data_IF_223798950944
#
_entry.id   IF_223798950944
#
_cell.length_a   1.000
_cell.length_b   1.000
_cell.length_c   1.000
_cell.angle_alpha   90.00
_cell.angle_beta   90.00
_cell.angle_gamma   90.00
#
_symmetry.space_group_name_H-M   'P 1'
#
loop_
_entity.id
_entity.type
_entity.pdbx_description
1 polymer ?
#
# COMPACT_ATOMS: atom_id res chain seq x y z
N UNK A 1 15.40 14.08 20.33
CA UNK A 1 13.99 13.51 20.66
C UNK A 1 13.81 12.46 21.33
N UNK A 2 14.59 11.53 20.25
CA UNK A 2 14.55 9.61 20.54
C UNK A 2 15.00 9.54 22.46
N UNK A 3 15.70 10.42 22.55
CA UNK A 3 16.16 9.99 23.96
C UNK A 3 15.11 10.85 25.13
N UNK A 4 14.32 11.99 24.73
CA UNK A 4 13.94 12.47 25.71
C UNK A 4 12.43 11.23 25.25
N UNK A 5 12.26 11.04 24.29
CA UNK A 5 11.19 9.67 24.35
C UNK A 5 11.00 8.94 25.80
N UNK A 6 12.68 8.09 25.15
CA UNK A 6 12.99 6.98 25.74
C UNK A 6 12.62 7.66 27.35
N UNK A 7 13.31 8.53 28.09
CA UNK A 7 12.94 8.76 29.28
C UNK A 7 11.79 9.12 29.79
N UNK A 8 10.83 9.66 28.97
CA UNK A 8 9.11 9.30 29.16
C UNK A 8 8.61 8.44 29.18
N UNK A 9 9.20 7.20 28.32
CA UNK A 9 8.83 5.71 28.62
C UNK A 9 9.26 5.29 29.85
N UNK A 10 10.34 5.31 30.24
CA UNK A 10 11.43 5.08 31.62
C UNK A 10 10.46 5.51 33.10
N UNK A 11 10.29 7.07 32.85
CA UNK A 11 9.39 7.75 34.02
C UNK A 11 7.80 6.90 34.13
N UNK A 12 6.94 6.43 32.90
CA UNK A 12 5.90 5.87 32.88
C UNK A 12 5.99 4.40 33.16
N UNK A 13 6.66 3.80 33.36
CA UNK A 13 7.57 2.38 33.59
C UNK A 13 7.65 2.26 35.10
N UNK A 14 7.86 3.23 35.92
CA UNK A 14 8.66 3.68 37.31
C UNK A 14 7.33 4.00 38.16
N UNK A 15 6.72 4.84 37.66
CA UNK A 15 4.77 4.82 38.17
C UNK A 15 4.34 3.93 37.58
N UNK A 16 4.10 2.82 36.97
CA UNK A 16 3.28 1.69 36.34
C UNK A 16 3.51 0.49 36.75
N UNK A 17 3.55 -0.67 36.80
CA UNK A 17 4.16 -1.84 36.58
C UNK A 17 3.66 -2.38 35.55
N UNK A 18 2.22 -2.90 35.68
CA UNK A 18 1.54 -3.20 34.46
C UNK A 18 1.32 -1.98 33.20
N UNK A 19 1.25 -2.57 32.01
CA UNK A 19 0.83 -2.03 30.61
C UNK A 19 -0.80 -1.29 31.03
N UNK A 20 -0.44 -0.05 30.91
CA UNK A 20 -1.83 0.94 30.57
C UNK A 20 -2.09 1.44 29.21
N UNK A 21 -3.22 2.15 29.29
CA UNK A 21 -3.46 2.69 27.59
C UNK A 21 -2.61 4.05 27.32
N UNK A 22 -2.21 4.94 28.45
CA UNK A 22 -1.06 6.13 28.16
C UNK A 22 0.22 5.43 28.23
N UNK A 23 0.98 4.53 28.75
CA UNK A 23 2.33 3.67 28.18
C UNK A 23 1.96 3.54 26.60
N UNK A 24 1.29 2.66 26.54
CA UNK A 24 0.70 2.04 24.96
C UNK A 24 0.44 2.68 24.63
N UNK A 25 0.32 4.17 24.28
CA UNK A 25 0.17 5.33 23.63
C UNK A 25 1.60 6.24 23.51
N UNK A 26 2.31 5.81 24.34
CA UNK A 26 3.56 6.52 24.43
C UNK A 26 4.32 5.55 23.43
N UNK A 27 4.26 4.18 23.70
CA UNK A 27 5.30 3.45 22.96
C UNK A 27 4.87 3.23 21.51
N UNK A 28 3.98 3.62 21.24
CA UNK A 28 3.48 3.85 19.92
C UNK A 28 4.11 4.78 19.25
N UNK A 29 4.28 6.05 19.92
CA UNK A 29 5.00 7.10 19.41
C UNK A 29 6.67 7.04 19.08
N UNK A 30 6.79 6.38 20.39
CA UNK A 30 8.32 6.22 20.57
C UNK A 30 8.85 5.53 19.42
N UNK A 31 7.56 4.40 19.12
CA UNK A 31 8.07 3.43 18.06
C UNK A 31 8.50 3.91 16.48
N UNK A 32 7.09 4.94 16.07
CA UNK A 32 7.05 5.81 15.02
C UNK A 32 8.16 6.55 14.67
N UNK A 33 8.59 7.29 15.85
CA UNK A 33 9.70 8.18 16.13
C UNK A 33 10.85 7.31 15.82
N UNK A 34 11.18 6.63 16.33
CA UNK A 34 12.06 4.97 15.94
C UNK A 34 12.12 4.49 14.71
N UNK A 35 11.30 4.27 14.22
CA UNK A 35 10.98 4.27 12.71
C UNK A 35 11.79 4.89 11.81
N UNK A 36 11.22 6.46 12.10
CA UNK A 36 11.60 7.58 11.22
C UNK A 36 12.74 8.05 11.14
N UNK A 37 13.44 7.76 12.80
CA UNK A 37 15.14 8.32 13.04
C UNK A 37 16.20 7.12 12.73
N UNK A 38 15.54 5.72 12.70
CA UNK A 38 17.26 5.09 12.32
C UNK A 38 16.14 3.61 11.63
N UNK A 39 15.43 4.11 10.24
CA UNK A 39 14.91 3.24 9.47
C UNK A 39 14.21 1.71 9.99
N UNK A 40 13.91 0.92 8.89
CA UNK A 40 12.73 0.03 8.65
C UNK A 40 13.70 -1.12 8.96
N UNK A 41 15.47 -1.02 8.62
CA UNK A 41 16.34 -2.33 8.79
C UNK A 41 16.57 -2.45 10.37
N UNK A 42 16.46 -0.77 11.34
CA UNK A 42 16.74 -1.25 12.07
C UNK A 42 16.21 -2.11 13.59
N UNK A 43 17.53 -2.47 14.10
CA UNK A 43 16.85 -3.97 14.93
C UNK A 43 15.96 -2.74 16.20
N UNK A 44 16.19 -1.82 16.46
CA UNK A 44 15.71 -0.94 17.52
C UNK A 44 14.52 -0.85 17.07
N UNK A 45 14.24 -0.75 15.46
CA UNK A 45 12.44 -0.03 15.09
C UNK A 45 11.50 -1.64 15.52
N UNK A 46 12.53 -2.72 15.05
CA UNK A 46 12.14 -4.10 15.09
C UNK A 46 11.85 -4.62 16.50
N UNK A 47 12.28 -4.36 17.31
CA UNK A 47 12.70 -4.32 18.75
C UNK A 47 10.85 -3.72 19.22
N UNK A 48 11.00 -2.14 19.16
CA UNK A 48 10.15 -1.99 19.35
C UNK A 48 9.12 -1.72 19.19
N UNK A 49 8.63 -2.26 18.10
CA UNK A 49 7.18 -2.72 17.42
C UNK A 49 6.62 -4.14 18.14
N UNK A 50 7.50 -5.34 18.05
CA UNK A 50 7.63 -6.31 19.07
C UNK A 50 7.04 -6.14 20.83
N UNK A 51 7.60 -5.53 20.85
CA UNK A 51 7.50 -5.25 22.46
C UNK A 51 6.15 -4.21 22.96
N UNK A 52 5.52 -3.32 21.80
CA UNK A 52 4.58 -2.85 21.91
C UNK A 52 2.99 -4.04 21.68
N UNK A 53 3.87 -4.85 20.88
CA UNK A 53 2.27 -6.40 19.91
C UNK A 53 2.41 -6.89 21.68
N UNK A 54 3.37 -7.18 22.36
CA UNK A 54 3.15 -8.02 23.41
C UNK A 54 2.45 -7.21 23.94
N UNK A 55 2.77 -5.57 24.44
CA UNK A 55 1.39 -5.21 25.57
C UNK A 55 0.44 -5.14 25.22
N UNK A 56 0.04 -4.95 23.98
CA UNK A 56 -1.50 -5.53 23.43
C UNK A 56 -1.91 -6.68 23.21
N UNK A 57 -1.23 -7.89 23.53
CA UNK A 57 -1.58 -8.94 23.83
C UNK A 57 -1.93 -8.77 25.42
N UNK A 58 -1.25 -8.31 26.16
CA UNK A 58 -1.10 -8.66 27.72
C UNK A 58 -2.28 -7.97 27.89
N UNK A 59 -2.81 -6.79 27.35
CA UNK A 59 -4.25 -5.65 27.16
C UNK A 59 -5.26 -6.47 26.84
N UNK A 60 -5.11 -7.76 26.23
CA UNK A 60 -6.12 -7.80 25.11
C UNK A 60 -6.90 -7.00 24.43
N UNK A 61 -6.32 -5.69 23.79
CA UNK A 61 -6.56 -5.09 22.49
C UNK A 61 -6.81 -5.55 21.30
N UNK A 62 -6.23 -6.66 20.88
CA UNK A 62 -6.01 -7.29 19.70
C UNK A 62 -7.43 -8.04 19.24
N UNK A 63 -8.71 -8.15 20.36
CA UNK A 63 -9.93 -8.90 20.76
C UNK A 63 -10.48 -7.47 20.70
N UNK A 64 -12.52 -7.54 20.26
CA UNK A 64 -13.04 -6.91 20.24
C UNK A 64 -13.89 -7.71 22.02
N UNK A 65 -14.12 -7.04 22.99
CA UNK A 65 -15.09 -7.72 24.44
C UNK A 65 -16.35 -8.40 23.99
N UNK A 66 -16.13 -9.36 24.21
CA UNK A 66 -17.57 -10.17 24.33
C UNK A 66 -18.18 -9.59 24.89
N UNK A 67 -18.63 -8.54 25.74
CA UNK A 67 -19.77 -8.13 26.39
C UNK A 67 -19.44 -6.57 26.31
N UNK A 68 -19.46 -5.34 25.42
CA UNK A 68 -19.04 -4.44 25.26
C UNK A 68 -20.00 -3.21 26.20
N UNK A 69 -20.94 -3.54 26.57
CA UNK A 69 -21.96 -3.19 27.60
C UNK A 69 -21.25 -3.54 29.30
N UNK A 70 -21.19 -4.98 29.63
CA UNK A 70 -20.26 -4.93 30.80
C UNK A 70 -18.87 -4.78 31.12
N UNK A 71 -17.80 -4.32 30.04
CA UNK A 71 -16.71 -3.76 30.16
C UNK A 71 -16.73 -2.45 31.12
N UNK A 72 -15.38 -2.55 31.92
CA UNK A 72 -15.61 -1.39 33.08
C UNK A 72 -15.03 -0.66 32.36
N UNK A 73 -14.07 -0.93 30.75
CA UNK A 73 -13.41 0.05 30.44
C UNK A 73 -14.34 1.35 29.68
N UNK A 74 -14.54 2.72 29.61
CA UNK A 74 -15.45 3.60 29.30
C UNK A 74 -15.02 3.47 27.66
N UNK A 75 -15.95 3.49 26.75
CA UNK A 75 -16.07 3.71 25.18
C UNK A 75 -15.11 3.92 24.79
N UNK A 76 -14.92 5.68 25.21
CA UNK A 76 -13.88 6.40 24.69
C UNK A 76 -12.29 5.59 24.38
N UNK A 77 -12.42 5.06 25.36
CA UNK A 77 -10.80 4.53 25.73
C UNK A 77 -10.88 3.00 24.84
N UNK A 78 -12.22 2.15 24.73
CA UNK A 78 -11.95 0.93 23.78
C UNK A 78 -12.12 1.90 22.16
N UNK A 79 -12.58 2.75 21.64
CA UNK A 79 -12.24 3.28 20.58
C UNK A 79 -10.88 3.90 20.67
N UNK A 80 -10.24 4.70 21.27
CA UNK A 80 -8.49 4.50 21.34
C UNK A 80 -7.78 3.56 21.14
N UNK A 81 -8.11 2.53 21.93
CA UNK A 81 -7.35 1.17 21.99
C UNK A 81 -7.98 0.90 20.66
N UNK A 82 -8.83 0.72 19.65
CA UNK A 82 -8.99 0.17 18.43
C UNK A 82 -8.58 0.77 17.19
N UNK A 83 -8.34 2.43 17.83
CA UNK A 83 -7.33 2.89 16.60
C UNK A 83 -5.97 2.69 16.53
N UNK A 84 -5.71 2.88 18.01
CA UNK A 84 -4.37 2.10 18.32
C UNK A 84 -4.31 0.92 17.84
N UNK A 85 -4.50 -0.60 17.85
CA UNK A 85 -4.49 -1.64 17.27
C UNK A 85 -4.58 -1.28 15.32
N UNK A 86 -5.58 -0.71 14.95
CA UNK A 86 -5.39 -0.34 13.53
C UNK A 86 -3.67 0.31 13.12
N UNK A 87 -3.64 1.52 14.00
CA UNK A 87 -2.53 1.60 13.47
C UNK A 87 -1.44 0.49 13.49
N UNK A 88 -1.42 -0.30 14.61
CA UNK A 88 -0.37 -1.12 14.73
C UNK A 88 -0.16 -2.32 14.05
N UNK A 89 -1.92 -2.68 13.73
CA UNK A 89 -1.96 -3.64 12.67
C UNK A 89 -1.31 -3.50 11.31
N UNK A 90 -1.70 -2.22 10.52
CA UNK A 90 -1.39 -1.73 9.53
C UNK A 90 0.37 -1.52 9.82
N UNK A 91 0.89 -1.18 10.65
CA UNK A 91 2.02 -0.49 10.76
C UNK A 91 3.37 -2.29 10.91
N UNK A 92 2.88 -3.15 11.94
CA UNK A 92 3.28 -4.69 11.60
C UNK A 92 3.27 -5.24 9.88
N UNK A 93 2.34 -5.04 9.02
CA UNK A 93 2.12 -5.78 7.95
C UNK A 93 3.35 -4.78 6.95
N UNK A 94 3.51 -3.89 6.92
CA UNK A 94 3.82 -2.54 5.79
C UNK A 94 5.37 -3.08 6.81
N UNK A 95 5.78 -3.20 7.98
CA UNK A 95 7.12 -3.42 8.14
C UNK A 95 7.40 -5.22 8.06
N UNK A 96 6.56 -5.85 7.97
CA UNK A 96 6.67 -7.20 7.42
C UNK A 96 6.83 -7.21 6.08
N UNK A 97 6.59 -6.61 5.42
CA UNK A 97 6.49 -6.55 3.86
C UNK A 97 8.14 -6.09 3.22
N UNK A 98 8.49 -5.03 4.03
CA UNK A 98 9.77 -4.69 3.85
C UNK A 98 11.09 -5.33 4.09
N UNK A 99 10.63 -6.19 5.27
CA UNK A 99 11.96 -6.83 5.80
C UNK A 99 11.51 -8.24 5.75
N UNK A 100 10.72 -8.29 4.47
CA UNK A 100 11.06 -10.27 3.95
C UNK A 100 10.44 -11.21 5.72
N UNK A 101 9.73 -10.51 6.54
CA UNK A 101 9.46 -11.54 7.91
C UNK A 101 8.28 -11.45 8.00
N UNK A 102 8.08 -12.65 8.56
CA UNK A 102 6.55 -13.01 9.51
C UNK A 102 5.81 -11.38 9.96
N UNK A 103 4.67 -11.28 9.72
CA UNK A 103 4.03 -10.78 10.68
C UNK A 103 3.56 -10.87 12.23
N UNK A 104 3.38 -10.44 13.12
CA UNK A 104 3.62 -10.51 14.42
C UNK A 104 2.18 -10.57 15.14
N UNK A 105 1.31 -10.34 14.60
CA UNK A 105 -0.14 -9.59 14.54
C UNK A 105 -1.06 -10.74 13.83
N UNK A 106 -0.85 -12.06 13.61
CA UNK A 106 -1.70 -12.73 12.20
C UNK A 106 -3.15 -12.81 12.75
N UNK A 107 -3.38 -12.36 11.63
CA UNK A 107 -5.51 -12.19 11.48
C UNK A 107 -5.81 -12.88 12.27
N UNK A 108 -5.71 -14.38 12.34
CA UNK A 108 -6.09 -15.70 12.85
C UNK A 108 -6.59 -15.70 14.49
N UNK A 109 -5.83 -14.57 14.86
CA UNK A 109 -6.01 -14.17 16.33
C UNK A 109 -6.80 -12.56 17.01
N UNK A 110 -6.73 -11.80 15.47
CA UNK A 110 -7.51 -10.68 16.14
C UNK A 110 -8.75 -10.30 15.63
N UNK A 111 -9.33 -10.20 16.45
CA UNK A 111 -10.90 -9.97 16.33
C UNK A 111 -11.46 -8.97 16.58
N UNK A 112 -10.62 -7.38 16.41
CA UNK A 112 -10.95 -6.43 16.49
C UNK A 112 -11.69 -6.06 15.36
N UNK A 113 -12.54 -4.86 15.43
CA UNK A 113 -13.61 -4.39 14.40
C UNK A 113 -12.95 -3.02 13.87
N UNK A 114 -13.56 -2.95 12.79
CA UNK A 114 -12.53 -1.30 12.22
C UNK A 114 -13.48 0.10 13.28
N UNK A 115 -12.56 0.58 13.50
CA UNK A 115 -12.40 1.76 13.93
C UNK A 115 -13.67 2.68 13.53
N UNK A 116 -14.37 3.32 14.69
CA UNK A 116 -15.85 3.87 14.65
C UNK A 116 -15.24 5.16 13.41
N UNK A 117 -16.62 5.36 12.94
CA UNK A 117 -16.89 6.80 12.05
C UNK A 117 -17.23 7.76 13.34
N UNK A 118 -15.92 8.65 13.39
CA UNK A 118 -16.53 9.18 14.19
C UNK A 118 -14.89 10.30 14.15
N UNK A 119 -15.22 11.57 14.75
CA UNK A 119 -14.33 12.17 14.91
C UNK A 119 -13.45 12.18 16.17
N UNK A 120 -12.30 13.35 16.35
CA UNK A 120 -11.31 12.75 17.35
C UNK A 120 -11.83 14.11 18.31
N UNK A 121 -12.51 14.85 18.27
CA UNK A 121 -13.28 16.03 19.33
C UNK A 121 -14.57 15.15 19.34
N UNK A 122 -15.48 14.59 19.11
CA UNK A 122 -16.28 13.93 19.53
C UNK A 122 -16.29 12.59 20.54
N UNK A 123 -14.72 11.82 20.05
CA UNK A 123 -14.54 10.66 21.01
C UNK A 123 -14.39 11.31 22.48
N UNK A 124 -13.96 12.79 22.49
CA UNK A 124 -13.30 13.00 23.85
C UNK A 124 -14.74 13.94 24.67
N UNK A 125 -15.63 13.86 23.98
CA UNK A 125 -16.94 15.20 24.00
C UNK A 125 -17.67 14.42 25.06
N UNK A 126 -18.00 14.72 25.87
CA UNK A 126 -18.76 14.32 27.17
C UNK A 126 -20.12 14.34 27.14
N UNK A 127 -20.77 13.55 27.07
CA UNK A 127 -21.79 12.54 27.01
C UNK A 127 -22.16 12.54 25.65
N UNK A 128 -21.32 12.48 24.73
CA UNK A 128 -20.93 11.83 23.84
C UNK A 128 -21.29 9.94 23.41
N UNK A 129 -22.14 9.66 23.32
CA UNK A 129 -21.97 7.72 23.57
C UNK A 129 -21.96 7.12 21.85
N UNK A 130 -21.83 5.90 22.24
CA UNK A 130 -21.38 5.16 20.87
C UNK A 130 -22.69 4.77 20.35
N UNK A 131 -23.65 5.14 20.69
CA UNK A 131 -25.20 4.74 20.12
C UNK A 131 -25.60 6.26 19.30
N UNK A 132 -24.84 7.02 19.90
CA UNK A 132 -24.77 8.68 19.12
C UNK A 132 -24.06 8.53 17.76
N UNK A 133 -22.92 7.43 17.58
CA UNK A 133 -22.57 7.64 16.38
C UNK A 133 -22.56 6.88 15.75
N UNK A 134 -23.81 5.76 15.95
CA UNK A 134 -24.56 4.46 15.20
C UNK A 134 -25.59 5.30 14.98
N UNK A 135 -26.41 5.64 15.44
CA UNK A 135 -27.35 6.73 15.23
C UNK A 135 -27.51 8.04 14.18
N UNK A 136 -26.25 8.67 14.47
CA UNK A 136 -26.34 9.93 13.30
C UNK A 136 -25.13 9.10 12.37
N UNK A 137 -24.87 7.90 11.67
CA UNK A 137 -24.67 7.18 10.56
C UNK A 137 -25.23 8.24 9.75
N UNK A 138 -25.05 9.00 8.70
CA UNK A 138 -26.52 9.70 7.68
C UNK A 138 -26.40 8.59 6.91
N UNK A 139 -27.45 7.46 7.04
CA UNK A 139 -27.89 7.14 5.58
C UNK A 139 -28.18 8.08 5.32
N UNK A 140 -27.54 7.60 3.84
CA UNK A 140 -28.28 8.16 2.48
C UNK A 140 -27.96 9.86 2.19
N UNK A 141 -27.26 10.62 2.04
CA UNK A 141 -27.29 11.82 0.98
C UNK A 141 -27.79 13.15 1.73
N UNK A 142 -27.28 13.38 2.83
CA UNK A 142 -27.40 14.95 2.93
C UNK A 142 -26.26 15.90 3.51
N UNK A 143 -25.63 16.45 2.32
CA UNK A 143 -24.83 17.79 2.05
C UNK A 143 -24.93 18.21 3.23
N UNK A 144 -23.87 17.82 4.60
CA UNK A 144 -23.10 18.98 5.91
C UNK A 144 -21.92 18.43 5.67
N UNK A 145 -21.44 19.56 4.97
CA UNK A 145 -20.20 20.04 4.93
C UNK A 145 -18.52 18.50 5.08
N UNK A 146 -18.44 17.84 4.21
CA UNK A 146 -17.72 16.87 4.09
C UNK A 146 -16.43 17.01 4.84
N UNK A 147 -16.59 16.62 5.89
CA UNK A 147 -15.17 16.55 6.92
C UNK A 147 -14.67 15.56 6.83
N UNK A 148 -13.93 15.32 6.50
CA UNK A 148 -12.81 13.89 6.65
C UNK A 148 -13.13 13.85 7.40
N UNK A 149 -13.52 12.30 8.35
CA UNK A 149 -12.69 12.23 9.65
C UNK A 149 -11.03 11.38 9.85
N UNK A 150 -10.64 11.44 10.94
CA UNK A 150 -9.48 10.93 10.58
C UNK A 150 -9.77 8.91 10.68
N UNK A 151 -10.32 9.16 11.38
CA UNK A 151 -10.92 7.53 11.53
C UNK A 151 -10.90 6.91 10.54
N UNK A 152 -12.11 7.84 9.16
CA UNK A 152 -11.80 7.14 7.84
C UNK A 152 -10.58 6.50 7.61
N UNK A 153 -9.46 7.27 7.65
CA UNK A 153 -7.96 7.05 6.78
C UNK A 153 -7.76 5.66 7.54
N UNK A 154 -7.48 5.43 9.27
CA UNK A 154 -7.36 4.24 9.74
C UNK A 154 -8.09 2.95 9.39
N UNK A 155 -10.10 3.33 9.20
CA UNK A 155 -10.22 2.42 8.78
C UNK A 155 -9.90 1.33 7.60
N UNK A 156 -9.91 2.68 6.49
CA UNK A 156 -9.22 1.46 5.11
C UNK A 156 -7.73 1.19 5.34
N UNK A 157 -6.63 1.99 6.06
CA UNK A 157 -5.10 1.35 6.22
C UNK A 157 -5.66 -0.20 6.80
N UNK A 158 -6.56 -0.26 7.77
CA UNK A 158 -6.59 -1.79 8.42
C UNK A 158 -7.07 -2.51 7.64
N UNK A 159 -8.11 -2.36 6.87
CA UNK A 159 -8.57 -3.11 6.21
C UNK A 159 -7.70 -3.50 4.87
N UNK A 160 -6.64 -2.58 4.58
CA UNK A 160 -5.99 -2.83 3.20
C UNK A 160 -4.37 -3.34 3.92
N UNK A 161 -4.28 -3.13 5.24
CA UNK A 161 -3.38 -4.60 5.84
C UNK A 161 -3.76 -5.83 6.12
N UNK A 162 -5.48 -6.26 6.50
CA UNK A 162 -5.69 -7.69 6.30
C UNK A 162 -5.53 -7.97 4.93
N UNK A 163 -5.68 -7.25 3.42
CA UNK A 163 -5.13 -7.57 2.35
C UNK A 163 -3.69 -7.38 2.28
N UNK A 164 -2.99 -7.30 2.75
CA UNK A 164 -1.71 -6.94 2.67
C UNK A 164 -1.23 -8.48 3.68
N UNK A 165 -1.60 -8.73 4.50
CA UNK A 165 -1.40 -10.18 5.43
C UNK A 165 -1.40 -11.07 4.27
N UNK A 166 -2.88 -11.36 3.71
CA UNK A 166 -2.64 -12.67 2.70
C UNK A 166 -1.86 -12.67 1.57
N UNK A 167 -1.47 -11.26 0.92
CA UNK A 167 -0.25 -11.57 -0.22
C UNK A 167 0.87 -11.84 0.56
N UNK A 168 1.81 -11.47 1.58
CA UNK A 168 2.63 -11.58 2.16
C UNK A 168 2.32 -13.49 2.85
N UNK A 169 1.20 -14.22 2.73
CA UNK A 169 0.94 -15.45 3.24
C UNK A 169 1.94 -15.99 2.07
N UNK A 170 1.26 -15.94 0.78
CA UNK A 170 1.85 -16.47 -0.24
C UNK A 170 3.54 -16.39 -0.92
N UNK A 171 3.53 -15.24 -0.82
CA UNK A 171 4.96 -14.75 -0.18
C UNK A 171 6.37 -15.47 0.19
N UNK A 172 5.67 -15.81 1.66
CA UNK A 172 6.71 -16.51 2.85
C UNK A 172 5.91 -17.74 2.56
N UNK A 173 5.24 -18.60 1.92
CA UNK A 173 4.61 -19.84 1.31
C UNK A 173 3.90 -20.46 2.84
N UNK A 174 2.94 -19.66 3.23
CA UNK A 174 1.85 -20.10 4.32
C UNK A 174 1.15 -20.98 3.54
N UNK A 175 1.09 -22.18 4.60
CA UNK A 175 -0.14 -23.84 3.55
C UNK A 175 -1.55 -22.90 4.38
N UNK A 176 -2.26 -23.11 2.87
CA UNK A 176 -3.51 -22.90 2.72
C UNK A 176 -3.67 -21.34 2.35
N UNK A 177 -2.87 -20.06 2.06
CA UNK A 177 -3.57 -19.32 1.25
C UNK A 177 -3.03 -19.34 -0.19
N UNK A 178 -2.38 -19.97 -0.67
CA UNK A 178 -1.74 -20.03 -2.24
C UNK A 178 -2.93 -20.71 -3.15
N UNK A 179 -4.02 -21.03 -2.78
CA UNK A 179 -4.81 -21.42 -3.55
C UNK A 179 -5.69 -20.11 -4.42
N UNK A 180 -5.11 -20.39 -5.91
CA UNK A 180 -5.43 -19.07 -6.68
C UNK A 180 -6.86 -18.82 -6.63
N UNK A 181 -8.12 -19.15 -6.33
CA UNK A 181 -9.51 -19.30 -6.01
C UNK A 181 -9.38 -17.82 -5.11
N UNK A 182 -8.39 -18.37 -3.68
CA UNK A 182 -8.61 -17.35 -2.46
C UNK A 182 -7.63 -16.10 -3.15
N UNK A 183 -6.78 -15.88 -4.01
CA UNK A 183 -5.98 -14.73 -4.63
C UNK A 183 -6.84 -14.48 -4.83
N UNK A 184 -7.41 -14.91 -5.99
CA UNK A 184 -8.57 -13.89 -6.92
C UNK A 184 -9.60 -13.36 -6.06
N UNK A 185 -10.23 -14.08 -5.01
CA UNK A 185 -11.10 -13.41 -3.88
C UNK A 185 -10.54 -12.27 -3.66
N UNK A 186 -9.46 -12.44 -3.05
CA UNK A 186 -8.38 -11.16 -2.37
C UNK A 186 -8.38 -9.95 -3.93
N UNK A 187 -8.25 -10.13 -4.58
CA UNK A 187 -8.18 -9.02 -5.70
C UNK A 187 -10.06 -8.31 -5.71
N UNK A 188 -10.45 -9.08 -5.94
CA UNK A 188 -11.68 -8.31 -5.63
C UNK A 188 -12.17 -7.99 -4.70
N UNK A 189 -12.15 -8.21 -3.63
CA UNK A 189 -11.94 -7.57 -2.24
C UNK A 189 -11.59 -6.30 -2.34
N UNK A 190 -10.37 -6.40 -2.96
CA UNK A 190 -9.46 -4.85 -2.70
C UNK A 190 -10.15 -3.75 -3.64
N UNK A 191 -10.71 -4.85 -4.46
CA UNK A 191 -11.13 -3.76 -5.86
C UNK A 191 -12.57 -3.40 -5.23
N UNK A 192 -13.39 -3.83 -4.89
CA UNK A 192 -14.99 -3.58 -3.92
C UNK A 192 -14.41 -2.60 -2.47
N UNK A 193 -13.37 -3.00 -2.02
CA UNK A 193 -12.61 -1.80 -1.02
C UNK A 193 -12.33 -0.61 -1.36
N UNK A 194 -12.39 -0.49 -2.42
CA UNK A 194 -11.57 0.82 -3.31
C UNK A 194 -13.11 1.38 -4.10
N UNK A 195 -13.72 0.88 -4.52
CA UNK A 195 -14.74 1.68 -5.14
C UNK A 195 -16.10 1.74 -3.52
N UNK A 196 -15.86 1.54 -2.79
CA UNK A 196 -16.76 1.36 -1.83
C UNK A 196 -16.32 3.08 -1.21
N UNK A 197 -14.98 3.10 -1.54
CA UNK A 197 -14.78 4.57 -0.95
C UNK A 197 -15.09 5.74 -0.88
N UNK A 198 -15.11 6.79 0.21
CA UNK A 198 -15.80 8.16 -0.25
C UNK A 198 -14.96 8.93 -0.98
N UNK A 199 -15.60 9.95 -2.37
CA UNK A 199 -14.53 10.26 -2.92
C UNK A 199 -13.73 11.17 -2.58
N UNK A 200 -14.19 11.93 -0.78
CA UNK A 200 -12.97 12.83 -0.34
C UNK A 200 -11.55 11.91 -0.14
N UNK A 201 -11.48 10.72 0.00
CA UNK A 201 -10.56 9.70 0.44
C UNK A 201 -10.05 9.55 -0.85
N UNK A 202 -10.78 9.56 -1.99
CA UNK A 202 -9.60 8.80 -3.23
C UNK A 202 -8.66 10.01 -4.00
N UNK A 203 -7.52 9.89 -4.17
CA UNK A 203 -7.06 10.24 -5.35
C UNK A 203 -7.42 10.80 -6.57
N UNK A 204 -7.10 11.87 -7.04
CA UNK A 204 -7.64 12.58 -8.20
C UNK A 204 -6.01 12.68 -9.41
N UNK A 205 -5.63 11.86 -9.83
CA UNK A 205 -4.45 11.65 -11.04
C UNK A 205 -4.60 13.50 -11.96
N UNK A 206 -5.94 13.95 -12.28
CA UNK A 206 -6.36 14.66 -13.42
C UNK A 206 -5.88 16.10 -12.28
N UNK A 207 -6.79 16.58 -11.38
CA UNK A 207 -6.79 17.15 -10.39
C UNK A 207 -5.57 17.66 -10.06
N UNK A 208 -4.67 18.31 -10.50
CA UNK A 208 -3.58 19.43 -10.39
C UNK A 208 -3.53 20.28 -10.83
N UNK A 209 -3.06 21.76 -10.58
CA UNK A 209 -2.44 22.46 -9.64
C UNK A 209 -3.44 23.86 -9.48
N UNK A 210 -4.55 24.09 -10.49
CA UNK A 210 -5.13 25.22 -9.88
C UNK A 210 -6.45 25.08 -8.92
N UNK A 211 -6.87 23.82 -8.12
CA UNK A 211 -7.79 23.76 -7.16
C UNK A 211 -7.04 24.10 -5.91
N UNK A 212 -7.25 24.63 -5.36
CA UNK A 212 -7.20 25.68 -3.54
C UNK A 212 -7.42 24.07 -3.08
N UNK A 213 -6.12 23.20 -3.07
CA UNK A 213 -6.36 21.87 -2.15
C UNK A 213 -5.61 22.40 -0.68
N UNK A 214 -6.75 22.85 0.54
CA UNK A 214 -6.56 23.40 1.53
C UNK A 214 -5.90 22.56 2.69
N UNK A 215 -5.52 21.46 2.02
CA UNK A 215 -4.22 21.24 2.97
C UNK A 215 -3.58 20.25 2.21
N UNK A 216 -1.80 20.70 1.84
CA UNK A 216 -0.97 19.81 1.77
C UNK A 216 -0.78 18.45 1.89
N UNK A 217 -1.08 17.92 3.21
CA UNK A 217 -0.97 16.67 4.11
C UNK A 217 -2.64 15.91 3.63
N UNK A 218 -3.74 16.61 3.24
CA UNK A 218 -4.65 16.11 2.52
C UNK A 218 -4.24 15.07 1.57
N UNK A 219 -3.84 15.89 0.70
CA UNK A 219 -3.15 15.72 -1.32
C UNK A 219 -2.12 14.09 -0.66
N UNK A 220 -1.51 14.31 0.13
CA UNK A 220 -0.24 13.40 0.56
C UNK A 220 -1.32 12.21 0.88
N UNK A 221 -2.13 12.34 1.63
CA UNK A 221 -2.86 11.24 2.50
C UNK A 221 -3.68 10.19 1.51
N UNK A 222 -3.93 11.34 0.84
CA UNK A 222 -5.12 10.34 -0.83
C UNK A 222 -4.40 10.03 -1.76
N UNK A 223 -2.99 10.51 -1.90
CA UNK A 223 -2.23 9.65 -2.58
C UNK A 223 -1.31 8.23 -2.34
N UNK A 224 -0.72 8.71 -1.11
CA UNK A 224 -0.31 7.52 -0.45
C UNK A 224 -1.65 6.44 -0.02
N UNK A 225 -2.75 6.46 -0.26
CA UNK A 225 -4.01 5.79 -0.07
C UNK A 225 -3.85 4.91 -1.48
N UNK A 226 -4.09 6.14 -2.56
CA UNK A 226 -4.34 5.13 -4.15
C UNK A 226 -2.53 4.52 -4.18
N UNK A 227 -1.17 4.91 -3.47
CA UNK A 227 -0.45 3.96 -4.15
C UNK A 227 -0.67 2.55 -3.37
N UNK A 228 -1.30 2.57 -1.95
CA UNK A 228 -1.01 1.24 -1.05
C UNK A 228 -2.39 0.43 -2.05
N UNK A 229 -3.40 1.11 -2.63
CA UNK A 229 -4.25 0.02 -3.20
C UNK A 229 -3.75 -0.49 -4.81
N UNK A 230 -2.85 0.42 -5.14
CA UNK A 230 -1.73 -0.01 -6.39
C UNK A 230 -1.08 -0.95 -5.96
N UNK A 231 -0.34 -0.69 -5.34
CA UNK A 231 0.91 -2.02 -4.31
C UNK A 231 -0.14 -3.06 -4.17
N UNK A 232 -1.40 -3.24 -3.44
CA UNK A 232 -2.35 -4.25 -3.24
C UNK A 232 -2.55 -5.09 -4.25
N UNK A 233 -3.24 -4.03 -5.37
CA UNK A 233 -3.10 -4.96 -6.74
C UNK A 233 -2.30 -5.70 -7.48
N UNK A 234 -1.36 -4.99 -7.49
CA UNK A 234 0.04 -5.34 -8.20
C UNK A 234 0.81 -6.56 -7.23
N UNK A 235 0.80 -6.57 -6.07
CA UNK A 235 1.22 -7.83 -5.11
C UNK A 235 0.62 -9.18 -5.49
N UNK A 236 -0.90 -8.92 -5.25
CA UNK A 236 -1.41 -10.02 -5.43
C UNK A 236 -1.56 -10.19 -6.82
N UNK A 237 -1.35 -9.68 -7.90
CA UNK A 237 -1.26 -10.04 -9.06
C UNK A 237 0.13 -10.90 -9.36
N UNK A 238 1.02 -10.43 -8.71
CA UNK A 238 2.26 -11.26 -8.52
C UNK A 238 2.25 -12.61 -7.83
N UNK A 239 1.40 -12.47 -6.92
CA UNK A 239 0.89 -13.54 -6.07
C UNK A 239 0.33 -14.85 -7.44
N UNK A 240 -0.61 -14.48 -8.20
CA UNK A 240 -1.46 -15.27 -9.25
C UNK A 240 -0.11 -15.61 -9.85
N UNK A 241 0.74 -15.08 -10.67
CA UNK A 241 1.83 -15.34 -11.69
C UNK A 241 2.71 -16.71 -10.69
N UNK A 242 2.78 -16.56 -9.12
CA UNK A 242 3.59 -17.26 -8.87
C UNK A 242 2.63 -18.81 -8.21
N UNK A 243 1.51 -18.50 -8.40
CA UNK A 243 0.89 -19.56 -7.96
C UNK A 243 0.03 -20.73 -8.73
N UNK A 244 -0.13 -19.59 -9.99
CA UNK A 244 -0.02 -20.32 -11.48
C UNK A 244 0.74 -21.34 -12.19
N UNK A 245 2.36 -20.60 -11.98
CA UNK A 245 3.18 -20.95 -12.53
C UNK A 245 3.64 -20.18 -13.62
N UNK A 246 3.24 -19.30 -14.09
CA UNK A 246 3.21 -18.16 -15.34
C UNK A 246 4.11 -17.78 -14.63
N UNK A 247 4.99 -16.95 -16.12
CA UNK A 247 5.69 -15.79 -16.02
C UNK A 247 5.55 -14.75 -15.63
N UNK A 248 5.99 -13.95 -14.93
CA UNK A 248 5.68 -12.61 -14.29
C UNK A 248 5.78 -11.23 -15.29
N UNK A 249 6.96 -11.52 -15.73
CA UNK A 249 7.42 -10.84 -17.02
C UNK A 249 6.63 -10.78 -18.51
N UNK A 250 5.67 -11.68 -18.56
CA UNK A 250 4.44 -12.31 -19.51
C UNK A 250 3.35 -11.76 -18.98
N UNK A 251 2.91 -11.33 -17.56
CA UNK A 251 1.77 -11.13 -17.57
C UNK A 251 1.36 -9.41 -17.71
N UNK A 252 0.57 -9.20 -18.80
CA UNK A 252 -0.06 -7.68 -19.37
C UNK A 252 -0.40 -6.87 -18.09
N UNK A 253 -1.67 -7.33 -16.94
CA UNK A 253 -2.34 -7.12 -16.45
C UNK A 253 -1.17 -6.57 -15.18
N UNK A 254 0.05 -7.24 -14.48
CA UNK A 254 1.46 -7.00 -13.73
C UNK A 254 1.83 -5.80 -14.58
N UNK A 255 2.53 -6.20 -15.75
CA UNK A 255 3.08 -4.98 -16.37
C UNK A 255 2.50 -3.89 -16.76
N UNK A 256 1.19 -3.79 -16.89
CA UNK A 256 0.48 -2.07 -16.48
C UNK A 256 0.24 -1.71 -15.19
N UNK A 257 -0.04 -2.54 -14.37
CA UNK A 257 -0.22 -1.68 -13.15
C UNK A 257 1.76 -1.20 -12.42
N UNK A 258 2.55 -2.25 -12.91
CA UNK A 258 3.71 -1.89 -12.29
C UNK A 258 3.99 -0.70 -13.47
N UNK A 259 3.83 -0.22 -14.90
CA UNK A 259 4.02 0.94 -14.98
C UNK A 259 3.18 2.09 -14.51
N UNK A 260 2.03 2.06 -14.38
CA UNK A 260 1.30 2.56 -13.52
C UNK A 260 1.81 3.24 -12.11
N UNK A 261 2.40 2.43 -11.30
CA UNK A 261 3.09 2.48 -10.00
C UNK A 261 4.08 3.39 -10.01
N UNK A 262 4.80 2.80 -11.14
CA UNK A 262 6.37 4.03 -11.50
C UNK A 262 5.82 5.27 -11.75
N UNK A 263 4.76 5.59 -12.82
CA UNK A 263 4.48 7.12 -13.36
C UNK A 263 4.02 7.35 -12.52
N UNK A 264 2.82 6.90 -11.52
CA UNK A 264 2.35 7.64 -10.47
C UNK A 264 3.61 8.35 -9.44
N UNK A 265 4.62 7.39 -9.25
CA UNK A 265 4.96 7.80 -7.82
C UNK A 265 5.98 8.73 -8.18
N UNK A 266 6.56 8.51 -9.56
CA UNK A 266 7.74 9.72 -10.36
C UNK A 266 7.01 10.93 -10.41
N UNK A 267 5.37 10.59 -11.29
CA UNK A 267 4.77 12.38 -11.41
C UNK A 267 4.29 12.98 -9.77
N UNK A 268 3.86 12.42 -8.77
CA UNK A 268 3.88 12.79 -7.70
C UNK A 268 4.89 13.31 -6.70
N UNK A 269 6.35 12.40 -7.24
CA UNK A 269 7.76 12.92 -6.12
C UNK A 269 7.95 14.15 -6.81
N UNK A 270 7.85 14.16 -8.50
CA UNK A 270 8.11 15.62 -8.89
C UNK A 270 7.15 16.49 -8.74
N UNK A 271 5.55 16.51 -8.15
CA UNK A 271 4.94 17.57 -8.14
C UNK A 271 4.98 18.17 -6.61
N UNK A 272 5.51 16.81 -5.66
CA UNK A 272 6.10 17.52 -3.98
C UNK A 272 6.85 17.79 -4.28
N UNK A 273 7.93 17.31 -4.33
CA UNK A 273 9.44 18.66 -4.64
C UNK A 273 9.39 19.05 -4.97
N UNK A 274 8.70 19.85 -6.36
CA UNK A 274 8.35 20.85 -6.78
C UNK A 274 7.76 22.40 -5.82
N UNK A 275 6.48 21.59 -4.91
CA UNK A 275 5.67 22.36 -4.22
C UNK A 275 6.08 22.53 -2.62
N UNK A 276 7.22 21.44 -2.32
CA UNK A 276 7.11 21.22 -1.00
C UNK A 276 8.73 21.15 -0.55
N UNK A 277 9.67 20.77 -1.48
CA UNK A 277 10.90 20.20 -1.60
C UNK A 277 11.07 18.74 -1.34
N UNK A 278 12.15 18.36 -1.44
CA UNK A 278 12.69 16.70 -1.20
C UNK A 278 12.60 16.54 0.08
N UNK A 279 11.16 15.33 0.48
CA UNK A 279 11.07 15.07 1.61
C UNK A 279 11.28 13.53 2.02
N UNK A 280 11.65 13.11 3.48
CA UNK A 280 11.69 11.99 3.37
C UNK A 280 10.37 11.37 2.81
N UNK A 281 9.55 11.55 3.26
CA UNK A 281 7.54 11.32 2.66
C UNK A 281 8.25 11.16 1.12
N UNK A 282 8.51 11.63 0.32
CA UNK A 282 8.99 11.39 -1.43
C UNK A 282 9.81 10.12 -1.52
N UNK A 283 10.52 10.41 -1.08
CA UNK A 283 12.11 8.98 -1.20
C UNK A 283 11.35 7.94 -0.77
N UNK A 284 9.96 7.85 0.70
CA UNK A 284 9.13 6.63 0.96
C UNK A 284 8.52 6.08 -0.01
N UNK A 285 7.91 7.44 -1.03
CA UNK A 285 6.82 6.75 -2.08
C UNK A 285 7.64 6.33 -3.24
N UNK A 286 8.92 6.60 -3.33
CA UNK A 286 9.11 6.05 -4.88
C UNK A 286 10.33 4.70 -4.07
N UNK A 287 10.63 4.50 -2.76
CA UNK A 287 11.51 3.35 -2.32
C UNK A 287 10.36 2.46 -2.16
N UNK A 288 9.09 2.73 -1.67
CA UNK A 288 8.33 1.76 -1.08
C UNK A 288 7.10 0.98 -2.24
N UNK A 289 6.76 1.80 -3.48
CA UNK A 289 5.92 1.37 -4.42
C UNK A 289 6.57 1.42 -6.06
N UNK A 290 7.46 2.83 -6.24
CA UNK A 290 7.94 3.22 -7.36
C UNK A 290 9.43 1.77 -7.85
N UNK A 291 9.99 1.66 -6.83
CA UNK A 291 11.18 0.73 -7.05
C UNK A 291 11.08 -0.61 -7.28
N UNK A 292 10.00 -1.14 -6.33
CA UNK A 292 9.65 -2.89 -6.57
C UNK A 292 9.03 -2.80 -8.09
N UNK A 293 8.12 -2.05 -8.64
CA UNK A 293 7.49 -2.21 -9.86
C UNK A 293 8.38 -2.05 -11.28
N UNK A 294 9.37 -1.07 -10.65
CA UNK A 294 10.51 -0.75 -11.52
C UNK A 294 11.34 -2.41 -11.72
N UNK A 295 11.87 -2.90 -10.87
CA UNK A 295 12.31 -4.09 -10.80
C UNK A 295 12.13 -5.16 -11.68
N UNK A 296 10.46 -5.41 -11.26
CA UNK A 296 9.99 -6.24 -12.38
C UNK A 296 9.72 -6.09 -13.61
N UNK A 297 9.19 -4.72 -13.87
CA UNK A 297 9.80 -3.87 -15.26
C UNK A 297 10.83 -4.43 -16.05
N UNK A 298 11.51 -3.99 -14.91
CA UNK A 298 13.60 -3.83 -15.59
C UNK A 298 13.74 -5.38 -16.12
N UNK A 299 13.47 -6.71 -15.36
CA UNK A 299 13.48 -7.71 -15.54
C UNK A 299 12.38 -8.50 -16.83
N UNK A 300 11.60 -7.94 -17.11
CA UNK A 300 10.38 -8.46 -18.10
C UNK A 300 10.94 -7.93 -19.54
N UNK A 301 11.51 -6.68 -19.39
CA UNK A 301 12.56 -5.79 -19.98
C UNK A 301 13.67 -6.36 -20.89
N UNK A 302 14.61 -7.36 -19.64
CA UNK A 302 15.95 -7.69 -20.11
C UNK A 302 15.49 -9.49 -20.52
N UNK A 303 14.22 -9.72 -20.23
CA UNK A 303 13.83 -10.98 -20.93
C UNK A 303 13.25 -11.53 -22.57
N UNK A 304 12.82 -9.63 -22.71
CA UNK A 304 12.64 -9.57 -23.61
C UNK A 304 13.75 -9.55 -24.66
N UNK A 305 14.67 -9.62 -24.37
CA UNK A 305 16.20 -9.10 -25.14
C UNK A 305 16.88 -10.22 -25.12
N UNK A 306 16.61 -11.32 -24.18
CA UNK A 306 17.71 -13.14 -24.07
C UNK A 306 16.87 -13.77 -24.48
N UNK A 307 15.86 -13.96 -24.92
CA UNK A 307 15.05 -14.82 -26.06
C UNK A 307 15.94 -14.40 -27.67
N UNK A 308 17.33 -15.27 -27.68
CA UNK A 308 17.70 -15.77 -28.63
C UNK A 308 16.77 -16.84 -29.60
N UNK A 309 16.40 -16.94 -30.91
CA UNK A 309 16.00 -17.88 -31.69
C UNK A 309 14.88 -19.13 -32.07
N UNK A 310 14.92 -19.63 -30.24
CA UNK A 310 13.96 -20.66 -30.29
C UNK A 310 12.34 -20.33 -29.72
N UNK A 311 11.87 -19.30 -29.96
CA UNK A 311 10.42 -18.59 -29.13
C UNK A 311 10.75 -17.84 -30.07
N UNK A 312 9.15 -17.56 -30.80
CA UNK A 312 8.60 -16.40 -31.42
C UNK A 312 8.72 -15.01 -30.47
N UNK A 313 9.74 -13.92 -30.65
CA UNK A 313 10.30 -12.53 -30.49
C UNK A 313 9.08 -12.37 -30.26
N UNK A 314 8.42 -11.94 -31.45
CA UNK A 314 7.09 -11.01 -31.98
C UNK A 314 6.15 -11.33 -31.08
N UNK A 315 5.86 -12.44 -30.29
CA UNK A 315 4.78 -12.38 -29.49
C UNK A 315 4.90 -11.51 -27.65
N UNK A 316 5.93 -12.01 -27.04
CA UNK A 316 6.45 -11.13 -26.31
C UNK A 316 6.76 -9.40 -26.47
N UNK A 317 7.46 -8.81 -27.30
CA UNK A 317 7.21 -7.39 -27.11
C UNK A 317 6.06 -6.95 -27.35
N UNK A 318 4.65 -7.61 -27.57
CA UNK A 318 3.38 -7.85 -27.83
C UNK A 318 2.94 -7.24 -25.88
N UNK A 319 3.30 -7.85 -25.47
CA UNK A 319 3.30 -7.93 -23.48
C UNK A 319 3.80 -6.74 -22.74
N UNK A 320 4.50 -5.69 -23.54
CA UNK A 320 5.09 -4.55 -22.65
C UNK A 320 3.81 -3.84 -23.03
N UNK A 321 3.83 -3.03 -21.79
CA UNK A 321 2.96 -1.55 -22.07
C UNK A 321 3.58 -0.60 -23.01
N UNK A 322 4.73 -0.59 -22.84
CA UNK A 322 4.98 0.74 -23.71
C UNK A 322 6.14 0.00 -24.73
N UNK A 323 6.69 0.75 -25.89
CA UNK A 323 7.69 0.21 -26.72
C UNK A 323 8.97 -0.04 -25.62
N UNK A 324 9.78 -0.90 -26.38
CA UNK A 324 11.10 -1.47 -25.28
C UNK A 324 12.27 -0.20 -24.92
N UNK A 325 12.11 0.78 -26.08
CA UNK A 325 13.11 2.37 -25.66
C UNK A 325 12.08 3.27 -24.34
N UNK A 326 10.87 3.42 -24.09
CA UNK A 326 10.02 4.21 -23.96
C UNK A 326 10.21 3.78 -22.25
N UNK A 327 9.69 2.60 -22.22
CA UNK A 327 9.60 1.37 -20.84
C UNK A 327 11.29 1.65 -20.18
N UNK A 328 12.53 1.85 -20.97
CA UNK A 328 13.83 1.43 -20.69
C UNK A 328 13.88 2.94 -20.21
N UNK A 329 13.81 4.46 -21.37
CA UNK A 329 13.81 5.52 -20.45
C UNK A 329 12.95 5.60 -19.50
N UNK A 330 11.67 5.80 -19.23
CA UNK A 330 11.11 5.55 -17.88
C UNK A 330 11.53 4.98 -17.13
N UNK A 331 12.18 3.99 -16.81
CA UNK A 331 13.12 3.34 -15.66
C UNK A 331 14.35 4.31 -15.27
N UNK A 332 15.10 4.29 -16.28
CA UNK A 332 16.11 5.00 -16.42
C UNK A 332 15.79 6.64 -15.42
N UNK A 333 14.40 7.11 -15.85
CA UNK A 333 14.38 8.51 -15.14
C UNK A 333 14.28 8.69 -13.72
N UNK A 334 13.19 7.23 -13.18
CA UNK A 334 12.88 6.86 -12.24
C UNK A 334 14.27 6.62 -11.60
N UNK A 335 15.43 5.80 -12.09
CA UNK A 335 16.47 5.55 -11.72
C UNK A 335 17.64 7.18 -11.03
N UNK A 336 17.46 7.35 -12.35
CA UNK A 336 18.22 9.09 -11.74
C UNK A 336 17.06 10.19 -10.20
N UNK A 337 15.93 9.97 -10.68
CA UNK A 337 15.60 10.64 -9.66
C UNK A 337 15.49 10.16 -8.21
N UNK A 338 15.58 8.85 -8.00
CA UNK A 338 15.80 8.04 -6.97
C UNK A 338 17.42 8.39 -6.57
N UNK A 339 18.77 8.92 -7.06
CA UNK A 339 19.78 9.25 -6.67
C UNK A 339 19.33 10.43 -6.15
N UNK A 340 18.92 11.42 -6.54
CA UNK A 340 18.39 12.70 -5.89
C UNK A 340 18.39 13.23 -5.05
N UNK A 341 16.96 12.01 -4.45
CA UNK A 341 16.03 12.46 -3.51
C UNK A 341 16.54 11.54 -2.28
N UNK A 342 17.55 10.63 -2.01
CA UNK A 342 17.86 9.94 -1.10
C UNK A 342 19.13 10.27 -0.73
N UNK A 343 19.43 11.26 0.28
CA UNK A 343 20.54 11.18 1.50
C UNK A 343 21.26 10.19 1.82
N UNK A 344 22.45 10.16 1.67
CA UNK A 344 23.02 9.38 2.48
C UNK A 344 23.37 9.48 3.96
N UNK A 345 22.55 10.78 4.61
CA UNK A 345 22.06 10.92 5.79
C UNK A 345 20.47 9.95 6.41
N UNK A 346 19.85 9.68 5.16
CA UNK A 346 18.81 8.93 5.63
C UNK A 346 19.08 7.68 6.15
N UNK A 347 18.09 7.08 7.16
CA UNK A 347 17.68 5.99 7.60
C UNK A 347 17.45 4.67 6.87
N UNK A 348 17.55 4.92 5.88
CA UNK A 348 16.85 4.01 5.07
C UNK A 348 17.75 3.59 3.71
N UNK A 349 18.88 4.52 3.78
CA UNK A 349 19.84 5.13 2.68
C UNK A 349 20.15 3.02 2.18
N UNK A 350 20.74 2.61 3.07
CA UNK A 350 21.10 1.14 2.81
C UNK A 350 20.27 -0.11 2.61
N UNK A 351 18.90 0.06 2.43
CA UNK A 351 18.13 -0.74 1.95
C UNK A 351 17.71 -0.01 0.65
N UNK A 352 17.72 1.10 0.19
CA UNK A 352 17.63 1.70 -1.06
C UNK A 352 18.41 1.72 -2.18
N UNK A 353 19.88 1.75 -1.64
CA UNK A 353 20.86 2.05 -2.59
C UNK A 353 21.38 0.62 -2.99
N UNK A 354 20.91 -0.85 -2.45
CA UNK A 354 20.93 -1.69 -2.84
C UNK A 354 19.92 -2.24 -3.90
N UNK A 355 18.86 -1.70 -3.75
CA UNK A 355 17.33 -1.64 -4.70
C UNK A 355 18.27 -1.30 -6.02
N UNK A 356 18.27 0.06 -5.69
CA UNK A 356 18.16 0.76 -6.91
C UNK A 356 19.80 -0.09 -7.79
N UNK A 357 20.31 -0.34 -7.15
CA UNK A 357 21.63 -1.24 -7.77
C UNK A 357 21.55 -2.13 -8.32
N UNK A 358 20.47 -2.59 -7.95
CA UNK A 358 19.96 -4.02 -8.78
C UNK A 358 19.22 -3.34 -9.53
N UNK A 359 18.62 -2.41 -9.78
CA UNK A 359 17.62 -1.74 -11.10
C UNK A 359 18.62 -1.19 -11.92
N UNK A 360 20.01 -0.59 -11.32
CA UNK A 360 20.63 -0.01 -12.67
C UNK A 360 21.41 -1.02 -13.61
N UNK A 361 21.69 -2.27 -12.96
CA UNK A 361 22.21 -3.90 -13.22
C UNK A 361 21.10 -4.47 -14.50
N UNK A 362 20.08 -4.55 -13.83
CA UNK A 362 18.93 -4.90 -14.78
C UNK A 362 18.75 -3.83 -16.16
N UNK A 363 18.77 -3.54 -15.93
CA UNK A 363 18.71 -2.27 -16.99
C UNK A 363 19.96 -1.95 -18.23
N UNK A 364 21.07 -2.21 -17.27
CA UNK A 364 22.66 -2.01 -18.04
C UNK A 364 22.57 -3.55 -18.67
N UNK A 365 22.12 -4.83 -18.15
CA UNK A 365 22.04 -5.89 -18.68
C UNK A 365 21.04 -6.29 -20.05
N UNK A 366 20.10 -5.54 -19.92
CA UNK A 366 19.15 -5.16 -21.24
C UNK A 366 19.36 -4.49 -21.85
N UNK A 367 20.31 -3.50 -22.11
CA UNK A 367 20.88 -2.55 -23.08
C UNK A 367 21.85 -3.36 -23.66
N UNK A 368 22.60 -3.70 -22.55
CA UNK A 368 23.57 -5.13 -23.34
C UNK A 368 23.48 -6.02 -24.61
N UNK A 369 22.46 -6.57 -23.55
CA UNK A 369 21.74 -7.59 -24.44
C UNK A 369 20.98 -7.30 -25.85
N UNK A 370 20.32 -5.92 -26.11
CA UNK A 370 19.81 -5.80 -27.20
C UNK A 370 20.80 -5.36 -28.20
N UNK A 371 21.73 -4.60 -27.95
CA UNK A 371 22.82 -3.90 -28.44
C UNK A 371 23.21 -4.88 -29.13
N UNK A 372 24.29 -6.50 -28.55
CA UNK A 372 24.57 -7.86 -28.72
C UNK A 372 23.26 -8.59 -29.73
N UNK A 373 22.56 -8.01 -30.13
CA UNK A 373 21.38 -9.01 -31.16
C UNK A 373 21.84 -7.74 -32.32
N UNK A 374 22.20 -6.47 -32.05
CA UNK A 374 22.43 -5.58 -33.49
C UNK A 374 23.32 -5.24 -34.50
N UNK A 375 24.46 -6.82 -34.26
CA UNK A 375 25.36 -6.38 -35.37
C UNK A 375 24.47 -7.13 -37.09
N UNK A 376 23.70 -7.08 -37.37
CA UNK A 376 23.41 -7.58 -39.01
C UNK A 376 21.98 -7.03 -39.06
N UNK A 377 21.57 -5.56 -39.30
CA UNK A 377 20.72 -4.93 -40.45
C UNK A 377 21.23 -3.50 -40.79
N UNK A 378 21.50 -3.36 -41.99
CA UNK A 378 21.90 -1.87 -42.65
C UNK A 378 20.86 -0.99 -42.12
N UNK A 379 21.11 0.17 -41.83
CA UNK A 379 20.11 0.88 -42.04
C UNK A 379 18.64 0.98 -42.93
N UNK A 380 17.49 0.98 -42.99
CA UNK A 380 16.37 2.18 -43.95
C UNK A 380 15.73 2.71 -42.84
N UNK A 381 15.80 3.59 -42.65
CA UNK A 381 15.17 4.90 -42.37
C UNK A 381 14.16 5.05 -41.94
N UNK A 382 13.61 5.05 -40.82
CA UNK A 382 11.98 4.67 -40.05
C UNK A 382 12.19 5.56 -39.06
N UNK A 383 11.08 6.50 -38.94
CA UNK A 383 10.86 7.95 -38.39
C UNK A 383 10.92 7.28 -37.07
N UNK A 384 11.60 8.03 -36.05
CA UNK A 384 10.85 7.79 -34.96
C UNK A 384 9.60 8.81 -34.35
N UNK A 385 8.77 8.50 -34.51
CA UNK A 385 7.38 8.97 -34.14
C UNK A 385 7.33 9.30 -32.31
N UNK A 386 7.97 10.12 -31.59
CA UNK A 386 8.07 10.22 -30.36
C UNK A 386 6.45 10.45 -30.08
N UNK A 387 5.97 9.62 -29.47
CA UNK A 387 4.28 9.96 -29.35
C UNK A 387 4.26 11.32 -27.82
N UNK A 388 3.56 12.06 -27.73
CA UNK A 388 3.57 13.18 -26.88
C UNK A 388 3.03 12.99 -25.63
N UNK A 389 3.24 13.28 -24.48
CA UNK A 389 2.83 12.72 -23.05
C UNK A 389 1.06 12.61 -22.68
N UNK A 390 0.20 12.93 -24.29
CA UNK A 390 -0.84 12.64 -24.01
C UNK A 390 -1.25 10.98 -24.06
N UNK A 391 -0.70 10.34 -24.53
CA UNK A 391 -0.91 8.93 -24.49
C UNK A 391 -0.75 8.04 -23.55
N UNK A 392 0.24 8.72 -22.45
CA UNK A 392 0.32 8.31 -21.13
C UNK A 392 -1.22 8.58 -20.42
N UNK A 393 -1.59 9.94 -20.55
CA UNK A 393 -2.98 10.03 -19.51
C UNK A 393 -4.07 9.58 -20.34
N UNK A 394 -3.92 9.51 -21.15
CA UNK A 394 -4.87 8.27 -22.24
C UNK A 394 -4.79 6.67 -21.53
N UNK A 395 -3.79 6.52 -21.24
CA UNK A 395 -3.35 5.35 -20.60
C UNK A 395 -4.06 4.75 -19.26
N UNK A 396 -4.10 6.31 -18.48
CA UNK A 396 -4.37 6.82 -17.36
C UNK A 396 -6.16 6.39 -16.99
N UNK A 397 -6.25 7.20 -18.29
CA UNK A 397 -7.68 7.23 -18.53
C UNK A 397 -8.55 6.29 -19.14
N UNK A 398 -8.30 5.10 -19.61
CA UNK A 398 -7.96 3.97 -20.02
C UNK A 398 -8.31 2.99 -19.22
N UNK A 399 -7.21 3.07 -17.80
CA UNK A 399 -7.25 2.54 -16.77
C UNK A 399 -8.21 2.87 -15.96
N UNK A 400 -8.88 3.47 -16.25
CA UNK A 400 -10.00 4.23 -15.08
C UNK A 400 -11.65 3.85 -15.65
N UNK A 401 -11.32 3.37 -17.26
CA UNK A 401 -12.49 3.07 -17.76
C UNK A 401 -12.85 1.58 -18.21
N UNK A 402 -11.39 1.46 -17.91
CA UNK A 402 -11.24 0.01 -18.88
C UNK A 402 -12.17 -1.35 -17.82
N UNK A 403 -13.25 -1.88 -17.89
CA UNK A 403 -13.84 -2.79 -17.04
C UNK A 403 -13.47 -4.47 -17.10
N UNK A 404 -11.87 -4.63 -18.20
CA UNK A 404 -11.34 -5.97 -18.66
C UNK A 404 -10.75 -6.11 -16.72
N UNK A 405 -10.45 -5.08 -15.68
CA UNK A 405 -9.97 -5.31 -14.52
C UNK A 405 -10.49 -6.00 -13.67
N UNK A 406 -12.12 -6.04 -13.59
CA UNK A 406 -12.77 -6.74 -12.53
C UNK A 406 -12.27 -7.99 -12.97
N UNK A 407 -11.54 -8.48 -12.09
CA UNK A 407 -11.65 -10.58 -12.15
C UNK A 407 -13.48 -10.67 -12.31
N UNK A 408 -13.91 -11.59 -13.32
CA UNK A 408 -15.22 -12.36 -13.45
C UNK A 408 -16.42 -11.66 -12.54
N UNK A 409 -17.65 -11.23 -12.46
CA UNK A 409 -18.33 -10.83 -12.22
C UNK A 409 -18.56 -12.11 -10.71
N UNK A 410 -18.41 -11.92 -9.70
CA UNK A 410 -18.62 -12.96 -8.61
C UNK A 410 -20.56 -13.12 -8.65
N UNK A 411 -20.52 -14.26 -9.92
CA UNK A 411 -21.84 -15.01 -10.26
C UNK A 411 -21.54 -15.66 -8.84
N UNK A 412 -23.33 -15.23 -8.25
CA UNK A 412 -23.73 -16.13 -7.22
C UNK A 412 -23.34 -15.09 -5.74
N UNK A 413 -22.88 -13.77 -5.87
CA UNK A 413 -23.04 -12.76 -4.46
C UNK A 413 -23.95 -11.67 -5.05
N UNK A 414 -24.38 -11.41 -6.21
CA UNK A 414 -25.49 -10.19 -6.59
C UNK A 414 -26.66 -10.93 -5.91
N UNK A 415 -26.96 -11.16 -4.70
CA UNK A 415 -28.29 -11.25 -4.00
C UNK A 415 -28.57 -10.22 -3.28
N UNK A 416 -29.53 -9.44 -3.90
CA UNK A 416 -30.25 -8.53 -2.76
C UNK A 416 -29.76 -7.12 -1.80
N UNK A 417 -28.37 -7.06 -1.93
CA UNK A 417 -28.29 -6.06 -0.99
C UNK A 417 -27.44 -4.72 -1.73
N UNK A 418 -27.34 -3.40 -1.44
CA UNK A 418 -26.98 -2.60 -2.27
C UNK A 418 -25.34 -2.41 -2.51
N UNK A 419 -25.38 -1.47 -2.54
CA UNK A 419 -23.46 -1.01 -2.93
C UNK A 419 -22.55 -2.01 -1.47
N UNK A 420 -21.85 -2.53 -1.76
CA UNK A 420 -20.73 -2.97 -0.53
C UNK A 420 -20.11 -2.04 0.33
N UNK A 421 -20.36 -2.13 1.30
CA UNK A 421 -19.99 -1.23 2.79
C UNK A 421 -18.25 -1.76 3.41
N UNK A 422 -17.38 -0.85 3.90
CA UNK A 422 -16.09 -1.11 4.34
C UNK A 422 -16.10 -2.30 5.46
N UNK A 423 -17.44 -2.23 6.10
CA UNK A 423 -17.60 -3.29 7.29
C UNK A 423 -17.91 -4.38 6.55
N UNK A 424 -18.95 -4.53 5.61
CA UNK A 424 -19.31 -5.80 4.93
C UNK A 424 -17.86 -6.63 3.99
N UNK A 425 -16.78 -5.73 3.73
CA UNK A 425 -15.84 -6.29 3.20
C UNK A 425 -14.76 -6.57 4.08
N UNK A 426 -14.80 -6.07 5.44
CA UNK A 426 -14.15 -6.35 6.46
C UNK A 426 -14.20 -8.02 6.45
N UNK A 427 -15.88 -7.96 7.00
CA UNK A 427 -16.36 -9.30 7.29
C UNK A 427 -15.94 -10.29 6.47
N UNK A 428 -14.96 -11.42 6.85
CA UNK A 428 -14.67 -12.52 6.06
C UNK A 428 -16.04 -13.70 5.78
N UNK A 429 -16.90 -13.74 6.39
CA UNK A 429 -18.00 -14.31 6.27
C UNK A 429 -18.54 -14.29 5.44
N UNK A 430 -18.75 -13.15 4.72
CA UNK A 430 -19.08 -13.04 3.82
C UNK A 430 -19.08 -13.19 2.71
N UNK A 431 -17.56 -13.25 2.47
CA UNK A 431 -16.55 -13.93 1.22
C UNK A 431 -16.39 -15.26 1.31
N UNK A 432 -16.41 -15.79 2.36
CA UNK A 432 -15.81 -17.01 1.97
C UNK A 432 -17.47 -18.07 1.68
N UNK A 433 -17.39 -18.46 0.55
CA UNK A 433 -18.73 -19.36 -0.32
C UNK A 433 -18.62 -20.43 0.68
N UNK A 434 -19.88 -21.09 0.61
CA UNK A 434 -19.94 -22.44 1.75
C UNK A 434 -18.95 -23.18 1.51
N UNK A 435 -18.46 -24.17 2.07
CA UNK A 435 -17.46 -25.20 2.05
C UNK A 435 -17.53 -26.38 0.99
#
# INVERSE_FOLDING_TARGET
MLSASDAAIAFAKEQYHDPSDVLLWLRYENFVLTRNCCGYESYRTWARSGRLINDLFAMNIHRDPERPQASDTPWFLREIQTRLFACMYEADKSLSRVLGKLPRLPRQYCSRRLPLKISDENVLTAGFTSDDAIVNMPHLGSCIRQESFHSDWLRIRYLFATFREVVLGVRLGASGQSSESFIRRTSSRIQAAWEALPTYLCYNPVCTPNTTLSTPYQYLAQLLLYLEYLDLQFSTQQALCYTSGKDAGGDTKLLKLGLTLVTTTANAARVFCRRFGASTDTALMLWFYGLPSALVLADALANTTEGGMDTPTANRSVMLPLSWLELHRQLSVLSAELEVLVDSTDSNYALYSKQKETLSRQLDRALHARLEVSPSKSPQSGETSTAPLSDIDKLIAEMTEDESFADVPTGDLESSAGPWTLDDIFDDSLWNGPE
#
